data_IF_777006960503
#
_entry.id   IF_777006960503
#
_cell.length_a   1.000
_cell.length_b   1.000
_cell.length_c   1.000
_cell.angle_alpha   90.00
_cell.angle_beta   90.00
_cell.angle_gamma   90.00
#
_symmetry.space_group_name_H-M   'P 1'
#
loop_
_entity.id
_entity.type
_entity.pdbx_description
1 polymer ?
#
# COMPACT_ATOMS: atom_id res chain seq x y z
N UNK A 1 -7.23 -0.60 -7.56
CA UNK A 1 -7.23 0.27 -8.95
C UNK A 1 -5.67 0.96 -8.79
N UNK A 2 -4.99 1.60 -9.36
CA UNK A 2 -3.54 2.30 -9.99
C UNK A 2 -3.93 3.34 -9.60
N UNK A 3 -4.06 4.52 -8.41
CA UNK A 3 -3.81 5.72 -8.06
C UNK A 3 -2.61 6.10 -9.24
N UNK A 4 -1.30 6.45 -8.26
CA UNK A 4 -0.34 7.07 -8.06
C UNK A 4 0.77 6.46 -8.54
N UNK A 5 1.90 6.79 -8.61
CA UNK A 5 3.06 5.89 -9.05
C UNK A 5 4.07 6.50 -7.74
N UNK A 6 3.66 7.27 -6.80
CA UNK A 6 3.82 7.85 -5.81
C UNK A 6 3.38 6.69 -4.28
N UNK A 7 1.92 6.80 -4.43
CA UNK A 7 1.20 6.18 -3.84
C UNK A 7 1.46 4.30 -3.75
N UNK A 8 1.22 3.88 -2.41
CA UNK A 8 0.57 2.47 -2.41
C UNK A 8 -0.08 2.36 -1.86
N UNK A 9 -1.44 1.82 -2.17
CA UNK A 9 -2.43 1.38 -1.78
C UNK A 9 -2.45 -0.15 -0.78
N UNK A 10 -1.97 0.84 0.67
CA UNK A 10 -2.58 -0.28 1.66
C UNK A 10 -4.20 -1.07 1.96
N UNK A 11 -5.06 -0.34 1.59
CA UNK A 11 -6.20 -1.14 2.10
C UNK A 11 -7.56 0.08 1.02
N UNK A 12 -8.19 -0.57 0.50
CA UNK A 12 -9.77 -0.03 0.33
C UNK A 12 -10.90 -0.40 0.64
N UNK A 13 -11.32 0.67 0.97
CA UNK A 13 -12.73 -0.36 1.52
C UNK A 13 -13.85 0.17 0.79
N UNK A 14 -14.78 -0.46 0.08
CA UNK A 14 -15.76 0.14 -0.35
C UNK A 14 -17.21 0.53 -0.10
N UNK A 15 -17.83 1.48 -0.74
CA UNK A 15 -18.97 1.93 -0.11
C UNK A 15 -20.04 1.02 0.06
N UNK A 16 -20.65 1.63 1.32
CA UNK A 16 -21.82 0.36 2.57
C UNK A 16 -22.87 0.65 1.05
N UNK A 17 -24.28 0.02 1.73
CA UNK A 17 -25.15 -0.11 1.37
C UNK A 17 -26.12 1.26 0.42
N UNK A 18 -25.54 2.26 1.51
CA UNK A 18 -26.39 3.78 1.13
C UNK A 18 -25.47 4.22 0.03
N UNK A 19 -24.18 3.86 -0.81
CA UNK A 19 -23.60 4.52 -1.35
C UNK A 19 -22.17 5.48 -0.62
N UNK A 20 -22.23 5.07 0.89
CA UNK A 20 -21.39 6.07 1.58
C UNK A 20 -19.95 5.45 2.39
N UNK A 21 -19.80 6.30 2.56
CA UNK A 21 -18.06 5.73 3.98
C UNK A 21 -16.73 5.03 3.06
N UNK A 22 -16.67 4.90 1.42
CA UNK A 22 -16.19 4.45 1.36
C UNK A 22 -14.60 5.07 1.21
N UNK A 23 -13.20 4.66 1.59
CA UNK A 23 -12.04 4.99 1.55
C UNK A 23 -10.94 4.11 1.42
N UNK A 24 -10.10 5.15 0.69
CA UNK A 24 -8.48 4.64 0.86
C UNK A 24 -7.45 4.78 1.29
N UNK A 25 -6.74 3.62 2.15
CA UNK A 25 -5.32 4.07 3.43
C UNK A 25 -4.21 3.85 1.93
N UNK A 26 -3.52 4.97 1.47
CA UNK A 26 -2.60 5.17 1.11
C UNK A 26 -1.44 5.22 1.99
N UNK A 27 -0.05 4.68 2.00
CA UNK A 27 1.67 5.14 2.09
C UNK A 27 2.31 5.76 0.99
N UNK A 28 3.37 6.22 1.21
CA UNK A 28 4.41 7.10 0.88
C UNK A 28 5.11 6.92 1.84
N UNK A 29 6.82 7.04 0.92
CA UNK A 29 7.94 7.36 1.75
C UNK A 29 7.88 9.05 2.56
N UNK A 30 7.93 8.98 3.68
CA UNK A 30 8.18 9.91 4.27
C UNK A 30 9.48 10.46 4.65
N UNK A 31 10.04 11.88 4.53
CA UNK A 31 11.17 12.37 4.89
C UNK A 31 11.02 13.12 6.39
N UNK A 32 10.37 14.08 6.41
CA UNK A 32 10.00 14.78 8.16
C UNK A 32 9.19 14.47 8.73
N UNK A 33 9.08 14.21 10.04
CA UNK A 33 8.32 13.71 11.30
C UNK A 33 7.20 14.81 11.01
N UNK A 34 6.11 14.52 12.03
CA UNK A 34 5.04 15.17 12.35
C UNK A 34 5.42 16.92 12.86
N UNK A 35 6.20 17.44 12.59
CA UNK A 35 6.87 18.66 13.66
C UNK A 35 7.61 19.44 12.58
N UNK A 36 7.69 18.72 11.41
CA UNK A 36 8.50 19.10 10.23
C UNK A 36 10.19 19.24 10.23
N UNK A 37 10.47 18.16 11.55
CA UNK A 37 11.78 18.08 11.38
C UNK A 37 12.40 16.81 10.62
N UNK A 38 13.57 16.85 9.92
CA UNK A 38 13.66 15.80 9.41
C UNK A 38 14.00 14.29 9.89
N UNK A 39 13.65 13.29 9.82
CA UNK A 39 13.69 11.92 10.25
C UNK A 39 14.78 11.26 9.70
N UNK A 40 15.64 10.46 10.96
CA UNK A 40 16.77 9.58 10.57
C UNK A 40 16.96 8.26 10.27
N UNK A 41 16.05 8.06 10.53
CA UNK A 41 15.56 6.48 9.59
C UNK A 41 13.98 6.51 8.78
N UNK A 42 14.34 5.30 7.92
CA UNK A 42 13.04 5.21 6.62
C UNK A 42 12.04 5.08 7.17
N UNK A 43 11.00 5.82 6.88
CA UNK A 43 9.60 5.85 7.82
C UNK A 43 8.97 6.24 6.68
N UNK A 44 7.34 5.97 6.41
CA UNK A 44 6.11 6.18 5.74
C UNK A 44 5.25 6.56 6.09
N UNK A 45 4.55 7.44 6.14
CA UNK A 45 3.49 8.31 5.93
C UNK A 45 1.75 7.04 5.37
N UNK A 46 1.40 7.31 6.68
CA UNK A 46 0.01 6.31 6.04
C UNK A 46 -1.06 7.59 6.31
N UNK A 47 -2.29 7.66 5.60
CA UNK A 47 -3.02 8.54 5.63
C UNK A 47 -4.00 7.80 4.66
N UNK A 48 -5.82 8.22 5.18
CA UNK A 48 -6.79 8.04 4.45
C UNK A 48 -7.27 8.88 3.72
N UNK A 49 -8.15 8.43 2.56
CA UNK A 49 -8.69 9.39 1.86
C UNK A 49 -9.94 8.94 1.48
N UNK A 50 -11.15 9.86 2.46
CA UNK A 50 -12.04 9.52 2.34
C UNK A 50 -12.83 10.19 1.17
N UNK A 51 -13.64 8.72 0.45
CA UNK A 51 -14.79 9.63 -0.82
C UNK A 51 -15.94 9.86 -0.61
N UNK A 52 -16.30 10.89 -1.37
CA UNK A 52 -17.15 11.12 -1.36
C UNK A 52 -18.53 10.33 -3.00
N UNK A 53 -18.72 9.17 -2.75
CA UNK A 53 -19.23 8.71 -4.61
C UNK A 53 -18.01 8.42 -4.85
N UNK A 54 -17.71 8.80 -6.28
CA UNK A 54 -17.00 8.28 -7.25
C UNK A 54 -15.59 9.15 -6.91
N UNK A 55 -14.39 8.31 -7.17
CA UNK A 55 -12.70 8.89 -6.62
C UNK A 55 -12.80 9.70 -7.44
N UNK A 56 -12.52 10.74 -6.34
CA UNK A 56 -11.90 12.23 -7.31
C UNK A 56 -10.55 12.06 -7.59
N UNK A 57 -10.06 12.20 -9.05
CA UNK A 57 -8.50 12.29 -9.09
C UNK A 57 -8.27 13.58 -8.99
N UNK A 58 -8.98 14.27 -8.35
CA UNK A 58 -8.52 15.92 -8.41
C UNK A 58 -7.56 15.64 -7.02
N UNK A 59 -8.31 14.86 -6.18
CA UNK A 59 -7.57 14.74 -4.87
C UNK A 59 -5.97 14.28 -4.38
N UNK A 60 -6.05 13.13 -5.59
CA UNK A 60 -4.99 12.37 -6.02
C UNK A 60 -3.59 13.74 -6.63
N UNK A 61 -3.82 14.16 -7.40
CA UNK A 61 -2.89 15.39 -7.63
C UNK A 61 -2.72 16.33 -6.87
N UNK A 62 -3.60 16.47 -5.94
CA UNK A 62 -3.13 17.60 -4.63
C UNK A 62 -2.17 16.69 -3.85
N UNK A 63 -2.28 15.49 -3.93
CA UNK A 63 -1.72 14.47 -2.85
C UNK A 63 -0.64 14.51 -3.60
N UNK A 64 -0.19 14.07 -5.04
CA UNK A 64 1.02 13.73 -5.57
C UNK A 64 2.19 15.61 -5.47
N UNK A 65 1.38 16.33 -5.83
CA UNK A 65 1.74 17.97 -5.20
C UNK A 65 2.14 18.30 -4.05
N UNK A 66 1.88 17.71 -3.26
CA UNK A 66 2.00 17.92 -1.78
C UNK A 66 3.26 17.21 -1.22
N UNK A 67 3.46 15.60 -1.76
CA UNK A 67 4.76 14.72 -1.77
C UNK A 67 6.36 15.38 -2.30
N UNK A 68 5.53 16.12 -3.65
CA UNK A 68 6.41 16.62 -4.04
C UNK A 68 7.33 18.04 -3.70
N UNK A 69 6.58 18.67 -2.79
CA UNK A 69 6.78 19.91 -1.95
C UNK A 69 7.14 19.67 -0.80
N UNK A 70 7.19 17.88 -0.41
CA UNK A 70 7.68 17.69 0.97
C UNK A 70 6.90 17.92 2.21
N UNK A 71 5.24 18.08 2.02
CA UNK A 71 4.66 18.69 2.84
C UNK A 71 3.12 17.70 3.15
N UNK A 72 3.16 16.89 3.07
CA UNK A 72 2.05 16.25 2.81
C UNK A 72 2.09 15.60 4.63
N UNK A 73 3.22 15.43 4.88
CA UNK A 73 3.27 15.10 6.51
C UNK A 73 2.47 16.22 7.11
N UNK A 74 1.79 16.05 8.27
CA UNK A 74 1.38 15.26 9.36
C UNK A 74 -0.08 14.98 8.41
N UNK A 75 -0.12 14.77 7.51
CA UNK A 75 -2.05 14.49 7.41
C UNK A 75 -1.69 13.19 7.41
N UNK A 76 -3.22 13.08 8.38
CA UNK A 76 -3.87 11.96 8.62
C UNK A 76 -5.35 11.51 7.91
N UNK A 77 -6.07 12.73 7.57
CA UNK A 77 -7.41 12.09 6.40
C UNK A 77 -7.15 13.14 6.06
N UNK A 78 -8.01 13.01 4.57
CA UNK A 78 -8.20 13.75 3.59
C UNK A 78 -9.66 13.72 3.32
N UNK A 79 -10.71 13.74 3.24
CA UNK A 79 -11.93 14.69 2.53
C UNK A 79 -12.04 15.44 1.56
N UNK A 80 -12.36 16.05 0.21
CA UNK A 80 -12.93 16.64 -0.87
C UNK A 80 -14.37 16.35 -0.64
N UNK A 81 -15.15 17.44 -0.46
CA UNK A 81 -16.68 17.67 -0.81
C UNK A 81 -17.22 18.78 -1.49
N UNK A 82 -17.73 19.55 -2.36
CA UNK A 82 -18.22 20.38 -3.13
C UNK A 82 -17.48 21.73 -2.17
N UNK A 83 -16.36 21.45 -3.22
CA UNK A 83 -15.25 22.89 -3.31
C UNK A 83 -14.64 22.85 -1.60
N UNK A 84 -14.68 21.96 -1.00
CA UNK A 84 -13.99 21.89 0.05
C UNK A 84 -13.25 20.98 0.60
N UNK A 85 -11.70 20.96 0.64
CA UNK A 85 -10.96 19.80 1.24
C UNK A 85 -10.96 19.92 2.89
N UNK A 86 -11.38 18.85 3.69
CA UNK A 86 -10.70 18.58 4.77
C UNK A 86 -9.46 18.15 4.36
N UNK A 87 -8.79 18.65 5.56
CA UNK A 87 -6.81 17.90 5.78
C UNK A 87 -6.74 17.98 7.30
N UNK A 88 -7.37 16.82 7.79
CA UNK A 88 -6.88 15.80 9.46
C UNK A 88 -5.85 16.32 9.45
N UNK A 89 -5.35 16.91 9.99
CA UNK A 89 -3.49 16.71 10.76
C UNK A 89 -3.28 16.21 11.96
N UNK A 90 -2.32 15.95 12.08
CA UNK A 90 -1.75 15.36 13.40
C UNK A 90 -1.47 16.52 14.24
N UNK A 91 -2.37 16.51 15.69
CA UNK A 91 -2.25 17.39 16.56
C UNK A 91 -0.79 18.16 17.15
N UNK A 92 0.45 17.32 17.05
CA UNK A 92 1.38 17.78 17.55
C UNK A 92 1.94 19.20 16.69
N UNK A 93 1.39 19.16 15.33
CA UNK A 93 1.84 20.18 14.77
C UNK A 93 1.51 21.71 15.01
N UNK A 94 2.71 22.33 15.38
CA UNK A 94 2.09 23.85 16.24
C UNK A 94 2.96 24.90 15.70
N UNK A 95 2.64 26.11 16.04
CA UNK A 95 3.86 27.15 15.49
C UNK A 95 3.97 27.17 13.82
N UNK A 96 4.80 27.95 13.83
CA UNK A 96 5.69 28.26 12.13
C UNK A 96 4.95 27.62 11.57
N UNK A 97 5.71 25.89 11.44
CA UNK A 97 5.11 24.77 10.61
C UNK A 97 4.09 24.62 10.50
N UNK A 98 3.03 24.90 11.11
CA UNK A 98 1.64 24.71 10.88
C UNK A 98 1.24 25.90 10.21
N UNK A 99 1.44 26.95 10.35
CA UNK A 99 1.11 28.42 9.68
C UNK A 99 1.63 28.09 7.99
N UNK A 100 2.84 27.36 8.48
CA UNK A 100 3.61 27.10 6.48
C UNK A 100 2.58 25.94 6.00
N UNK A 101 2.41 24.60 6.97
CA UNK A 101 1.63 24.28 5.73
C UNK A 101 0.50 23.91 5.73
N UNK A 102 -0.30 25.34 6.86
CA UNK A 102 -1.77 25.53 6.28
C UNK A 102 -1.78 26.20 4.50
N UNK A 103 -0.72 27.34 4.53
CA UNK A 103 -0.49 28.14 3.46
C UNK A 103 -0.71 27.53 2.86
N UNK A 104 0.55 26.41 1.99
CA UNK A 104 1.45 25.55 1.52
C UNK A 104 0.05 24.51 0.99
N UNK A 105 -1.07 24.43 1.88
CA UNK A 105 -2.24 23.56 1.26
C UNK A 105 -3.25 24.16 0.72
N UNK A 106 -3.56 25.96 0.87
CA UNK A 106 -4.48 26.17 0.69
C UNK A 106 -3.93 26.73 -0.82
N UNK A 107 -2.69 26.75 -0.99
CA UNK A 107 -2.38 27.22 -2.70
C UNK A 107 -2.21 26.30 -3.31
N UNK A 108 -2.25 25.15 -2.68
CA UNK A 108 -2.22 23.90 -3.47
C UNK A 108 -3.88 23.55 -3.83
N UNK A 109 -4.65 23.75 -3.18
CA UNK A 109 -6.15 23.69 -2.79
C UNK A 109 -6.90 24.75 -4.01
N UNK A 110 -6.34 26.03 -4.12
CA UNK A 110 -6.21 27.12 -4.75
C UNK A 110 -6.03 26.48 -6.05
N UNK A 111 -5.44 26.20 -6.60
CA UNK A 111 -4.42 25.97 -7.81
C UNK A 111 -5.39 24.22 -8.55
N UNK A 112 -6.20 23.99 -7.89
CA UNK A 112 -7.31 22.72 -8.38
C UNK A 112 -7.61 23.04 -9.99
N UNK A 113 -7.88 21.94 -10.66
CA UNK A 113 -8.57 22.21 -11.78
C UNK A 113 -9.98 22.33 -11.73
N UNK A 114 -10.22 23.51 -12.94
CA UNK A 114 -11.66 23.46 -12.81
C UNK A 114 -12.55 24.24 -11.80
N UNK A 115 -12.59 24.22 -10.52
CA UNK A 115 -12.62 24.70 -9.33
C UNK A 115 -11.42 25.22 -8.25
N UNK A 116 -12.33 26.32 -7.69
CA UNK A 116 -10.92 26.79 -6.43
C UNK A 116 -11.49 26.05 -5.19
N UNK A 117 -10.87 25.76 -4.87
CA UNK A 117 -11.14 24.41 -3.44
C UNK A 117 -10.98 25.43 -2.21
N UNK A 118 -11.55 25.56 -1.40
CA UNK A 118 -11.50 26.11 -0.08
C UNK A 118 -11.11 25.07 1.33
N UNK A 119 -10.10 25.18 1.94
CA UNK A 119 -9.15 24.36 2.61
C UNK A 119 -9.24 24.39 3.99
N UNK A 120 -9.88 23.19 5.28
CA UNK A 120 -10.44 23.32 6.13
C UNK A 120 -9.32 22.48 7.47
N UNK A 121 -8.51 22.99 8.06
CA UNK A 121 -8.12 22.23 8.59
C UNK A 121 -8.58 21.69 10.18
N UNK A 122 -7.99 20.62 10.35
CA UNK A 122 -9.14 19.50 11.35
C UNK A 122 -7.75 18.80 12.27
N UNK A 123 -7.46 18.92 13.31
CA UNK A 123 -6.49 18.44 14.07
C UNK A 123 -7.20 16.95 14.24
N UNK A 124 -6.64 16.21 14.44
CA UNK A 124 -6.83 14.32 14.77
C UNK A 124 -7.78 14.00 15.66
N UNK A 125 -7.32 14.75 16.79
CA UNK A 125 -8.15 14.57 18.11
C UNK A 125 -9.88 15.37 18.38
N UNK A 126 -9.74 16.18 16.95
CA UNK A 126 -11.17 16.94 16.71
C UNK A 126 -11.82 16.24 15.95
N UNK A 127 -11.09 15.36 14.81
CA UNK A 127 -12.36 15.14 13.65
C UNK A 127 -12.98 14.38 14.10
N UNK A 128 -14.45 14.22 13.39
CA UNK A 128 -15.23 13.60 13.54
C UNK A 128 -16.38 14.12 14.84
N UNK A 129 -15.57 15.03 15.68
CA UNK A 129 -16.47 15.47 17.21
C UNK A 129 -17.05 16.87 16.72
N UNK A 130 -16.80 17.75 16.04
CA UNK A 130 -17.20 18.72 15.82
C UNK A 130 -18.43 19.18 14.50
N UNK A 131 -18.51 20.34 14.29
CA UNK A 131 -18.95 20.78 13.11
C UNK A 131 -18.26 21.00 12.02
N UNK A 132 -17.42 21.01 11.75
CA UNK A 132 -16.53 21.01 10.51
C UNK A 132 -16.29 19.55 9.52
N UNK A 133 -16.60 19.94 8.34
CA UNK A 133 -16.68 19.34 7.29
C UNK A 133 -18.15 18.84 7.29
N UNK A 134 -18.43 17.99 6.17
CA UNK A 134 -19.23 17.17 5.52
C UNK A 134 -20.35 16.29 6.62
N UNK A 135 -21.37 16.29 6.12
CA UNK A 135 -21.99 14.90 6.87
C UNK A 135 -21.40 13.64 6.55
N UNK A 136 -20.70 13.03 5.66
CA UNK A 136 -20.52 12.22 5.68
C UNK A 136 -18.82 12.26 6.04
N UNK A 137 -18.03 12.91 6.11
CA UNK A 137 -16.65 13.06 6.93
C UNK A 137 -16.78 13.24 8.71
N UNK A 138 -18.24 14.07 8.89
CA UNK A 138 -18.51 14.13 10.32
C UNK A 138 -18.77 12.15 11.15
N UNK A 139 -19.34 11.73 9.99
CA UNK A 139 -19.87 10.14 10.39
C UNK A 139 -19.13 9.21 10.00
N UNK A 140 -18.23 9.79 9.73
CA UNK A 140 -17.01 8.34 9.17
C UNK A 140 -15.41 8.49 9.85
N UNK A 141 -14.50 9.58 9.54
CA UNK A 141 -13.70 10.22 10.26
C UNK A 141 -13.57 9.62 11.57
N UNK A 142 -14.00 9.62 12.24
CA UNK A 142 -13.65 9.39 13.65
C UNK A 142 -13.27 7.74 13.79
N UNK A 143 -14.07 6.97 12.92
CA UNK A 143 -14.18 5.59 12.68
C UNK A 143 -12.69 5.21 12.20
N UNK A 144 -12.61 5.68 11.09
CA UNK A 144 -11.09 5.70 10.32
C UNK A 144 -10.26 5.98 10.93
N UNK A 145 -9.97 7.02 11.66
CA UNK A 145 -9.10 7.36 12.13
C UNK A 145 -8.59 6.38 13.55
N UNK A 146 -9.74 5.62 14.00
CA UNK A 146 -9.41 4.78 15.46
C UNK A 146 -9.21 3.43 14.57
N UNK A 147 -9.78 2.84 13.93
CA UNK A 147 -9.84 1.57 13.60
C UNK A 147 -8.70 1.15 12.57
N UNK A 148 -7.74 2.35 12.04
CA UNK A 148 -6.43 2.53 11.34
C UNK A 148 -5.58 2.82 11.77
N UNK A 149 -3.86 2.00 11.51
CA UNK A 149 -2.88 2.94 11.84
C UNK A 149 -2.48 4.18 11.16
N UNK A 150 -2.81 5.20 11.57
CA UNK A 150 -2.78 6.32 10.50
C UNK A 150 -1.53 7.54 10.91
N UNK A 151 -0.45 8.16 9.78
CA UNK A 151 -0.04 8.95 10.64
C UNK A 151 1.86 8.29 10.74
N UNK A 152 3.11 8.92 10.84
CA UNK A 152 4.03 8.15 10.38
C UNK A 152 4.51 7.07 11.35
N UNK A 153 4.87 5.76 10.33
CA UNK A 153 5.04 5.07 11.05
C UNK A 153 6.96 4.37 10.33
N UNK A 154 7.40 3.81 11.39
CA UNK A 154 9.24 3.37 11.34
C UNK A 154 8.93 2.42 10.01
N UNK A 155 9.52 2.18 9.17
CA UNK A 155 9.73 1.15 7.75
C UNK A 155 10.51 0.52 8.70
N UNK A 156 10.25 -1.25 9.06
CA UNK A 156 10.75 -2.01 9.41
C UNK A 156 11.15 -3.27 8.54
N UNK A 157 11.94 -4.11 8.53
CA UNK A 157 11.71 -5.20 7.81
C UNK A 157 10.84 -6.04 7.52
N UNK A 158 10.21 -5.95 8.51
CA UNK A 158 8.73 -6.79 8.77
C UNK A 158 7.66 -6.50 7.48
N UNK A 159 7.64 -5.49 7.16
CA UNK A 159 6.97 -4.38 6.14
C UNK A 159 7.44 -4.77 4.62
N UNK A 160 8.50 -5.72 4.41
CA UNK A 160 8.51 -6.17 3.46
C UNK A 160 7.60 -7.69 2.74
N UNK A 161 7.09 -6.83 1.15
CA UNK A 161 5.79 -7.89 0.64
C UNK A 161 6.90 -9.11 0.55
N UNK A 162 8.28 -9.42 0.19
CA UNK A 162 8.36 -10.60 0.06
C UNK A 162 8.91 -11.30 1.34
N UNK A 163 9.62 -10.82 2.69
CA UNK A 163 9.77 -11.80 3.45
C UNK A 163 10.18 -12.57 3.74
N UNK A 164 8.93 -13.55 3.75
CA UNK A 164 8.19 -15.06 4.02
C UNK A 164 9.17 -15.88 2.43
N UNK A 165 9.04 -14.95 1.33
CA UNK A 165 9.46 -15.94 0.39
C UNK A 165 11.42 -15.79 0.11
N UNK A 166 11.66 -14.75 0.42
CA UNK A 166 13.11 -15.14 1.26
C UNK A 166 13.70 -15.90 2.04
N UNK A 167 12.75 -16.20 3.07
CA UNK A 167 13.33 -17.17 4.25
C UNK A 167 14.11 -18.20 3.91
N UNK A 168 15.05 -18.20 4.68
CA UNK A 168 16.30 -19.59 4.30
C UNK A 168 15.93 -20.76 4.17
N UNK A 169 14.68 -21.21 4.61
CA UNK A 169 14.21 -22.49 4.42
C UNK A 169 13.22 -22.44 2.87
N UNK A 170 12.93 -21.33 2.52
CA UNK A 170 12.26 -21.17 1.13
C UNK A 170 13.25 -21.55 -0.37
N UNK A 171 14.80 -20.64 0.50
CA UNK A 171 15.51 -20.53 -0.85
C UNK A 171 16.66 -21.77 -0.83
N UNK A 172 17.17 -22.26 0.04
CA UNK A 172 17.64 -23.48 -0.04
C UNK A 172 17.06 -25.19 0.61
N UNK A 173 15.69 -24.69 0.95
CA UNK A 173 15.21 -26.18 1.55
C UNK A 173 15.01 -26.33 2.53
N UNK A 174 14.45 -27.33 3.53
CA UNK A 174 14.69 -27.50 4.48
C UNK A 174 15.66 -28.15 5.03
N UNK A 175 16.98 -27.92 6.31
CA UNK A 175 17.22 -28.34 6.69
C UNK A 175 18.01 -29.91 6.34
N UNK A 176 19.04 -30.71 6.25
CA UNK A 176 19.57 -31.84 6.01
C UNK A 176 18.80 -32.49 7.04
N UNK A 177 17.68 -33.25 7.38
CA UNK A 177 17.63 -34.02 8.80
C UNK A 177 16.27 -33.86 8.63
N UNK A 178 15.03 -33.21 7.46
CA UNK A 178 13.67 -32.85 7.92
C UNK A 178 13.17 -33.13 6.23
N UNK A 179 13.15 -34.66 6.06
CA UNK A 179 12.22 -34.92 4.39
C UNK A 179 10.88 -35.27 5.05
N UNK A 180 9.93 -34.41 5.12
CA UNK A 180 8.64 -35.28 4.92
C UNK A 180 8.69 -37.07 4.63
N UNK A 181 8.34 -38.17 5.56
CA UNK A 181 8.00 -39.09 5.41
C UNK A 181 7.43 -39.40 4.10
N UNK A 182 8.01 -40.05 2.98
CA UNK A 182 7.38 -39.94 1.73
C UNK A 182 6.01 -41.24 1.96
N UNK A 183 5.47 -40.67 1.50
CA UNK A 183 3.70 -41.14 1.01
C UNK A 183 4.21 -42.27 0.16
N UNK A 184 3.83 -43.86 0.95
CA UNK A 184 4.23 -44.87 0.78
C UNK A 184 3.61 -45.70 -0.89
N UNK A 185 2.49 -44.92 -1.44
CA UNK A 185 2.23 -45.28 -2.61
C UNK A 185 2.70 -44.86 -4.07
N UNK A 186 3.38 -43.48 -3.42
CA UNK A 186 4.44 -43.45 -4.85
C UNK A 186 5.46 -44.12 -5.52
N UNK A 187 6.38 -44.62 -5.04
CA UNK A 187 7.59 -45.47 -4.87
C UNK A 187 6.85 -46.69 -5.68
N UNK A 188 5.44 -47.18 -5.50
CA UNK A 188 5.29 -48.45 -6.86
C UNK A 188 5.06 -47.88 -7.95
N UNK A 189 5.04 -46.57 -8.36
CA UNK A 189 4.72 -46.12 -9.75
C UNK A 189 6.05 -45.94 -10.42
N UNK A 190 7.06 -45.66 -9.57
CA UNK A 190 8.90 -45.21 -9.99
C UNK A 190 9.52 -46.70 -10.65
N UNK A 191 9.24 -47.67 -9.95
CA UNK A 191 10.06 -48.91 -9.60
C UNK A 191 9.73 -49.56 -11.43
N UNK A 192 8.64 -49.41 -12.05
CA UNK A 192 7.89 -50.33 -12.90
C UNK A 192 8.33 -49.74 -14.23
N UNK A 193 8.98 -48.50 -14.28
CA UNK A 193 9.12 -47.76 -15.44
C UNK A 193 10.71 -48.15 -16.47
N UNK A 194 11.36 -49.23 -15.74
CA UNK A 194 12.74 -48.80 -16.01
C UNK A 194 13.60 -50.46 -16.77
N UNK A 195 12.80 -51.40 -16.85
CA UNK A 195 13.42 -52.74 -17.55
C UNK A 195 12.77 -52.75 -18.65
N UNK A 196 11.98 -52.00 -19.92
CA UNK A 196 11.34 -52.64 -20.84
C UNK A 196 12.34 -52.11 -22.28
N UNK A 197 12.92 -51.50 -22.09
CA UNK A 197 13.54 -50.46 -23.17
C UNK A 197 15.09 -50.82 -23.84
N UNK A 198 15.88 -52.30 -23.13
CA UNK A 198 17.34 -52.18 -23.29
C UNK A 198 17.92 -53.36 -24.46
N UNK A 199 16.52 -54.18 -24.71
CA UNK A 199 16.61 -54.79 -25.99
C UNK A 199 16.49 -54.39 -27.36
N UNK A 200 15.96 -53.46 -27.84
CA UNK A 200 15.64 -52.70 -28.97
C UNK A 200 16.91 -52.55 -30.15
N UNK A 201 18.01 -52.36 -28.90
CA UNK A 201 19.55 -51.67 -29.60
C UNK A 201 20.18 -52.93 -30.41
N UNK A 202 20.05 -53.68 -30.20
CA UNK A 202 20.89 -54.96 -30.51
C UNK A 202 20.95 -55.64 -31.70
N UNK A 203 19.64 -55.76 -32.64
CA UNK A 203 19.56 -56.26 -33.73
C UNK A 203 20.34 -55.52 -35.02
N UNK A 204 20.58 -54.04 -34.77
CA UNK A 204 20.60 -53.03 -36.02
C UNK A 204 22.48 -52.75 -35.95
N UNK A 205 23.51 -53.85 -35.99
CA UNK A 205 24.97 -54.01 -35.96
C UNK A 205 25.51 -54.95 -36.45
N UNK A 206 25.00 -55.74 -37.29
CA UNK A 206 25.95 -56.43 -37.56
C UNK A 206 25.31 -56.89 -39.42
N UNK A 207 25.48 -56.08 -40.44
CA UNK A 207 24.96 -56.18 -41.57
C UNK A 207 26.12 -55.66 -42.60
N UNK A 208 27.85 -55.68 -42.64
CA UNK A 208 28.22 -55.10 -43.96
C UNK A 208 28.70 -56.16 -44.37
N UNK A 209 28.03 -56.53 -45.51
CA UNK A 209 28.56 -57.37 -47.06
C UNK A 209 30.32 -57.01 -47.24
N UNK A 210 31.36 -57.84 -47.54
CA UNK A 210 32.34 -56.76 -48.41
C UNK A 210 32.23 -57.00 -49.84
N UNK A 211 32.96 -55.87 -50.56
CA UNK A 211 33.19 -56.04 -51.98
C UNK A 211 34.35 -56.64 -52.26
N UNK A 212 34.55 -57.40 -53.82
CA UNK A 212 34.25 -57.29 -54.91
C UNK A 212 32.72 -57.77 -55.36
#
# INVERSE_FOLDING_TARGET
MIYSRLLYTEHEQPHNNDGEGAYTIFSTQQLFGADCVPLGDMSVQKFAVLWEGQTDTRVIDLIEQSIMLTILSPVRLLNASKGTLVVVHDSKLVGENYKLFCLVWEKIAAGVMYDEWTVLFVKDTGAGLGLKGGRIFRQFAREILDNNELGIVEFTPDMFLFKDDWAPENIFGPPPGEEPEADPERIQHALGLFDEDLDSWRESATGSKPIP
#
